data_IF_487224680552
#
_entry.id   IF_487224680552
#
_cell.length_a   1.000
_cell.length_b   1.000
_cell.length_c   1.000
_cell.angle_alpha   90.00
_cell.angle_beta   90.00
_cell.angle_gamma   90.00
#
_symmetry.space_group_name_H-M   'P 1'
#
loop_
_entity.id
_entity.type
_entity.pdbx_description
1 polymer ?
#
# COMPACT_ATOMS: atom_id res chain seq x y z
N UNK A 1 -15.75 -12.98 25.59
CA UNK A 1 -16.20 -11.93 25.31
C UNK A 1 -15.21 -10.64 24.43
N UNK A 2 -15.59 -10.72 23.42
CA UNK A 2 -14.68 -9.97 22.71
C UNK A 2 -14.28 -7.90 23.60
N UNK A 3 -13.59 -7.43 23.64
CA UNK A 3 -13.29 -6.32 24.20
C UNK A 3 -14.01 -5.37 23.42
N UNK A 4 -14.61 -4.44 23.45
CA UNK A 4 -15.01 -3.24 22.92
C UNK A 4 -14.37 -2.82 22.57
N UNK A 5 -13.62 -1.34 21.45
CA UNK A 5 -13.10 -0.40 21.62
C UNK A 5 -13.66 0.71 21.06
N UNK A 6 -13.07 1.62 20.99
CA UNK A 6 -14.05 3.24 21.00
C UNK A 6 -13.25 3.76 20.42
N UNK A 7 -13.69 4.72 19.22
CA UNK A 7 -12.55 5.85 18.33
C UNK A 7 -13.23 7.04 17.56
N UNK A 8 -13.08 7.89 17.87
CA UNK A 8 -13.33 9.13 17.49
C UNK A 8 -12.84 10.23 16.09
N UNK A 9 -13.87 10.30 15.36
CA UNK A 9 -13.62 11.30 14.26
C UNK A 9 -14.51 12.95 14.08
N UNK A 10 -13.48 13.28 13.76
CA UNK A 10 -14.23 15.07 13.54
C UNK A 10 -14.01 15.20 11.88
N UNK A 11 -15.27 15.70 11.41
CA UNK A 11 -15.65 15.80 10.25
C UNK A 11 -16.19 17.37 9.98
N UNK A 12 -15.03 18.40 9.57
CA UNK A 12 -15.17 19.48 9.60
C UNK A 12 -16.11 20.02 8.42
N UNK A 13 -16.88 21.01 8.45
CA UNK A 13 -17.98 21.33 7.20
C UNK A 13 -17.14 21.98 5.73
N UNK A 14 -16.48 21.98 5.97
CA UNK A 14 -15.04 22.17 4.98
C UNK A 14 -14.16 21.58 4.67
N UNK A 15 -14.13 20.11 5.25
CA UNK A 15 -13.06 19.12 4.81
C UNK A 15 -12.70 18.49 3.60
N UNK A 16 -11.68 18.91 3.03
CA UNK A 16 -11.44 18.60 1.41
C UNK A 16 -11.70 16.87 1.05
N UNK A 17 -12.21 15.92 1.83
CA UNK A 17 -12.29 14.57 1.90
C UNK A 17 -11.59 13.64 2.59
N UNK A 18 -10.36 14.46 3.54
CA UNK A 18 -9.24 13.83 4.05
C UNK A 18 -10.00 12.82 5.11
N UNK A 19 -10.51 13.57 6.38
CA UNK A 19 -11.42 13.26 7.45
C UNK A 19 -12.25 12.33 7.15
N UNK A 20 -13.21 12.22 5.92
CA UNK A 20 -14.13 11.90 5.64
C UNK A 20 -13.69 10.50 4.69
N UNK A 21 -12.87 10.14 4.14
CA UNK A 21 -12.21 9.03 3.78
C UNK A 21 -11.60 8.24 5.18
N UNK A 22 -10.86 8.67 5.69
CA UNK A 22 -10.30 8.05 7.43
C UNK A 22 -11.29 7.38 7.76
N UNK A 23 -12.41 8.29 8.02
CA UNK A 23 -13.62 7.36 9.25
C UNK A 23 -14.03 6.32 8.02
N UNK A 24 -14.68 6.88 6.56
CA UNK A 24 -15.08 5.68 6.25
C UNK A 24 -13.95 3.93 5.57
N UNK A 25 -12.53 4.50 5.53
CA UNK A 25 -11.74 3.47 5.72
C UNK A 25 -11.82 2.91 7.39
N UNK A 26 -12.10 3.35 8.21
CA UNK A 26 -12.09 2.95 9.64
C UNK A 26 -13.21 2.34 9.33
N UNK A 27 -14.64 2.72 9.22
CA UNK A 27 -16.04 1.84 9.25
C UNK A 27 -15.55 0.53 8.59
N UNK A 28 -14.94 0.35 7.27
CA UNK A 28 -14.99 -0.47 6.28
C UNK A 28 -13.81 -1.58 6.59
N UNK A 29 -12.76 -1.31 7.88
CA UNK A 29 -11.96 -2.07 8.09
C UNK A 29 -12.12 -2.82 9.57
N UNK A 30 -13.40 -2.40 10.20
CA UNK A 30 -13.60 -2.78 11.83
C UNK A 30 -14.93 -3.60 11.95
N UNK A 31 -15.62 -4.03 12.36
CA UNK A 31 -16.46 -4.94 12.94
C UNK A 31 -16.71 -4.05 14.00
N UNK A 32 -18.03 -2.52 13.22
CA UNK A 32 -18.64 -1.87 13.76
C UNK A 32 -20.08 -1.99 14.54
N UNK A 33 -20.04 -1.46 15.93
CA UNK A 33 -21.25 -2.25 16.96
C UNK A 33 -21.86 -1.23 17.38
N UNK A 34 -21.80 0.04 16.96
CA UNK A 34 -22.34 1.35 16.66
C UNK A 34 -21.46 2.58 16.33
N UNK A 35 -21.95 3.38 16.08
CA UNK A 35 -22.02 4.74 15.65
C UNK A 35 -23.11 6.02 16.23
N UNK A 36 -22.36 7.40 16.86
CA UNK A 36 -23.14 8.23 17.37
C UNK A 36 -22.27 9.28 16.33
N UNK A 37 -23.00 10.18 16.02
CA UNK A 37 -23.01 11.48 16.03
C UNK A 37 -23.21 12.85 16.62
N UNK A 38 -22.55 13.52 16.72
CA UNK A 38 -23.56 14.98 17.20
C UNK A 38 -22.76 16.40 15.80
N UNK A 39 -23.76 16.87 15.77
CA UNK A 39 -22.55 18.07 14.74
C UNK A 39 -22.32 19.52 16.06
N UNK A 40 -21.33 19.33 16.00
CA UNK A 40 -20.66 20.64 16.69
C UNK A 40 -20.69 22.20 15.90
N UNK A 41 -21.22 23.24 16.52
CA UNK A 41 -21.09 24.41 15.51
C UNK A 41 -19.57 24.97 15.57
N UNK A 42 -19.57 24.92 17.03
CA UNK A 42 -17.66 25.84 17.10
C UNK A 42 -16.69 25.34 18.14
N UNK A 43 -15.81 24.99 17.70
CA UNK A 43 -14.98 26.42 17.03
C UNK A 43 -14.66 26.25 15.59
N UNK A 44 -14.33 24.96 15.05
CA UNK A 44 -15.34 24.62 14.02
C UNK A 44 -16.27 23.68 13.37
N UNK A 45 -17.31 24.50 12.55
CA UNK A 45 -18.45 23.71 12.53
C UNK A 45 -17.84 21.92 11.50
N UNK A 46 -18.74 21.37 12.34
CA UNK A 46 -18.24 20.00 11.49
C UNK A 46 -19.15 19.08 12.37
N UNK A 47 -18.91 17.55 12.25
CA UNK A 47 -19.74 16.36 12.76
C UNK A 47 -18.54 15.43 13.42
N UNK A 48 -18.87 15.44 15.14
CA UNK A 48 -18.44 14.52 15.67
C UNK A 48 -18.82 12.90 15.58
N UNK A 49 -18.05 12.08 15.60
CA UNK A 49 -18.88 10.62 15.11
C UNK A 49 -17.61 10.10 16.16
N UNK A 50 -18.81 9.09 17.68
CA UNK A 50 -17.57 8.30 18.04
C UNK A 50 -18.26 7.15 18.05
N UNK A 51 -17.03 5.71 17.32
CA UNK A 51 -17.32 5.08 17.16
C UNK A 51 -17.03 3.71 17.81
N UNK A 52 -18.17 2.98 18.24
CA UNK A 52 -17.76 1.83 19.11
C UNK A 52 -17.29 0.57 17.80
N UNK A 53 -16.79 -0.23 17.97
CA UNK A 53 -15.90 -1.79 17.18
C UNK A 53 -15.25 -2.37 18.31
N UNK A 54 -15.55 -3.89 17.68
CA UNK A 54 -14.73 -5.07 18.29
C UNK A 54 -13.14 -4.59 18.29
N UNK A 55 -12.69 -5.00 19.25
CA UNK A 55 -11.21 -4.90 18.90
C UNK A 55 -11.04 -6.45 18.71
N UNK A 56 -10.04 -6.21 17.54
CA UNK A 56 -9.59 -7.64 16.29
C UNK A 56 -8.45 -8.06 17.15
N UNK A 57 -8.33 -9.61 17.06
CA UNK A 57 -7.36 -9.92 18.20
C UNK A 57 -5.57 -9.68 17.42
N UNK A 58 -5.60 -8.90 16.69
CA UNK A 58 -4.41 -7.96 16.42
C UNK A 58 -3.97 -6.78 16.39
N UNK A 59 -4.11 -7.07 17.92
CA UNK A 59 -3.51 -5.46 18.62
C UNK A 59 -2.17 -5.70 18.55
N UNK A 60 -1.10 -4.70 18.05
CA UNK A 60 0.40 -4.73 17.89
C UNK A 60 0.88 -4.87 16.67
N UNK A 61 0.23 -4.18 15.91
CA UNK A 61 1.49 -3.96 14.32
C UNK A 61 1.32 -2.74 13.28
N UNK A 62 1.71 -1.76 13.06
CA UNK A 62 1.62 -1.02 12.40
C UNK A 62 1.29 -1.30 11.13
N UNK A 63 -0.16 -1.21 10.10
CA UNK A 63 -0.47 -1.44 9.11
C UNK A 63 0.35 -2.39 8.09
N UNK A 64 0.31 -3.90 7.99
CA UNK A 64 0.14 -4.41 7.27
C UNK A 64 -0.28 -5.81 6.71
N UNK A 65 -2.24 -5.56 6.15
CA UNK A 65 -2.42 -6.87 5.64
C UNK A 65 -3.92 -5.50 5.10
N UNK A 66 -3.51 -5.39 3.76
CA UNK A 66 -4.25 -5.73 2.42
C UNK A 66 -5.98 -6.27 3.22
N UNK A 67 -6.66 -5.48 2.67
CA UNK A 67 -8.49 -6.01 2.71
C UNK A 67 -8.89 -4.92 1.57
N UNK A 68 -9.16 -6.10 0.54
CA UNK A 68 -10.28 -5.61 -0.52
C UNK A 68 -10.71 -4.58 -0.86
N UNK A 69 -9.50 -3.37 -1.15
CA UNK A 69 -10.07 -2.69 -2.17
C UNK A 69 -10.12 -2.83 -3.77
N UNK A 70 -11.53 -2.45 -4.48
CA UNK A 70 -11.74 -2.99 -5.79
C UNK A 70 -9.84 -2.68 -6.77
N UNK A 71 -9.97 -3.91 -7.30
CA UNK A 71 -8.52 -4.35 -8.10
C UNK A 71 -7.95 -3.04 -8.58
N UNK A 72 -7.23 -2.52 -7.66
CA UNK A 72 -6.41 -1.27 -8.46
C UNK A 72 -5.78 -1.75 -9.71
N UNK A 73 -6.36 -0.95 -10.69
CA UNK A 73 -4.96 -1.04 -11.78
C UNK A 73 -3.46 -0.65 -11.97
N UNK A 74 -2.79 -0.77 -11.15
CA UNK A 74 -1.06 -0.35 -10.95
C UNK A 74 -0.73 0.30 -12.25
N UNK A 75 -1.24 -0.85 -13.15
CA UNK A 75 -0.31 -0.29 -14.31
C UNK A 75 -0.61 1.01 -15.11
N UNK A 76 -2.12 1.12 -15.02
CA UNK A 76 -3.11 2.50 -15.93
C UNK A 76 -2.26 3.60 -14.93
N UNK A 77 -1.23 3.55 -13.84
CA UNK A 77 -1.04 4.78 -13.35
C UNK A 77 0.05 4.98 -13.53
N UNK A 78 0.85 4.21 -14.35
CA UNK A 78 1.89 3.87 -14.94
C UNK A 78 2.42 5.28 -16.35
N UNK A 79 3.25 6.31 -16.49
CA UNK A 79 3.64 6.46 -17.71
C UNK A 79 3.95 5.13 -18.90
N UNK A 80 3.56 5.16 -20.12
CA UNK A 80 4.04 4.41 -21.01
C UNK A 80 5.74 3.63 -20.86
N UNK A 81 6.99 3.88 -20.60
CA UNK A 81 8.21 3.55 -20.22
C UNK A 81 7.94 2.46 -19.07
N UNK A 82 7.35 3.05 -17.82
CA UNK A 82 7.12 2.67 -16.36
C UNK A 82 6.57 1.16 -16.69
N UNK A 83 5.06 1.03 -17.82
CA UNK A 83 4.38 0.24 -17.86
C UNK A 83 5.36 -1.14 -17.98
N UNK A 84 5.86 -0.90 -19.27
CA UNK A 84 6.54 -2.22 -19.86
C UNK A 84 7.58 -2.56 -18.91
N UNK A 85 8.26 -1.65 -17.94
CA UNK A 85 9.13 -2.28 -16.55
C UNK A 85 8.19 -3.08 -15.58
N UNK A 86 6.93 -2.41 -15.17
CA UNK A 86 5.87 -3.16 -14.82
C UNK A 86 5.65 -4.58 -14.98
N UNK A 87 5.34 -4.61 -16.45
CA UNK A 87 4.87 -6.04 -17.45
C UNK A 87 6.07 -6.88 -17.04
N UNK A 88 7.48 -6.14 -17.15
CA UNK A 88 8.98 -7.16 -17.16
C UNK A 88 8.76 -7.40 -15.55
N UNK A 89 8.66 -6.58 -14.27
CA UNK A 89 8.73 -7.48 -12.73
C UNK A 89 7.51 -7.80 -12.78
N UNK A 90 6.45 -8.24 -13.60
CA UNK A 90 5.35 -9.08 -13.55
C UNK A 90 5.62 -10.71 -13.97
N UNK A 91 6.34 -10.38 -15.03
CA UNK A 91 7.00 -11.29 -15.49
C UNK A 91 8.16 -12.55 -14.89
N UNK A 92 8.98 -11.75 -14.34
CA UNK A 92 10.10 -11.73 -13.17
C UNK A 92 9.25 -12.58 -11.99
N UNK A 93 8.65 -12.20 -11.50
CA UNK A 93 7.80 -12.65 -10.50
C UNK A 93 6.71 -13.87 -10.56
N UNK A 94 6.28 -13.76 -12.01
CA UNK A 94 5.42 -15.55 -12.65
C UNK A 94 6.88 -16.15 -12.38
N UNK A 95 7.99 -15.92 -13.02
CA UNK A 95 8.83 -17.24 -12.99
C UNK A 95 9.58 -17.61 -11.62
N UNK A 96 9.41 -16.81 -10.79
CA UNK A 96 10.00 -16.92 -9.84
C UNK A 96 9.00 -17.56 -8.94
N UNK A 97 8.04 -17.46 -8.89
CA UNK A 97 6.74 -18.46 -8.15
C UNK A 97 6.43 -19.63 -8.54
N UNK A 98 6.39 -19.89 -10.20
CA UNK A 98 6.63 -21.08 -10.70
C UNK A 98 7.98 -21.62 -10.44
N UNK A 99 9.04 -21.66 -10.33
CA UNK A 99 9.93 -22.18 -10.09
C UNK A 99 9.66 -22.82 -8.43
N UNK A 100 9.34 -22.33 -8.02
CA UNK A 100 8.87 -22.45 -6.23
C UNK A 100 7.86 -23.42 -5.79
N UNK A 101 6.86 -23.62 -7.21
CA UNK A 101 5.09 -24.13 -6.90
C UNK A 101 4.56 -23.41 -5.99
N UNK A 102 4.75 -22.16 -6.12
CA UNK A 102 3.85 -20.80 -4.75
C UNK A 102 3.06 -19.91 -6.17
N UNK A 103 2.26 -19.08 -5.26
CA UNK A 103 1.04 -18.15 -5.77
C UNK A 103 2.34 -16.98 -6.06
N UNK A 104 1.59 -16.37 -7.28
CA UNK A 104 2.58 -14.95 -7.18
C UNK A 104 2.54 -14.16 -6.10
N UNK A 105 1.94 -13.67 -4.86
CA UNK A 105 1.60 -12.99 -3.99
C UNK A 105 2.42 -13.58 -3.13
N UNK A 106 2.70 -14.59 -3.14
CA UNK A 106 4.13 -14.87 -1.87
C UNK A 106 5.42 -14.34 -2.48
N UNK A 107 5.89 -14.20 -3.78
CA UNK A 107 6.92 -13.37 -4.02
C UNK A 107 6.84 -11.84 -3.34
N UNK A 108 5.93 -11.34 -4.42
CA UNK A 108 5.64 -9.52 -4.49
C UNK A 108 3.73 -9.21 -4.94
N UNK A 109 3.26 -8.39 -3.88
CA UNK A 109 2.00 -8.23 -4.50
C UNK A 109 2.11 -7.51 -5.64
N UNK A 110 1.48 -6.54 -6.67
CA UNK A 110 1.30 -5.51 -7.53
C UNK A 110 1.00 -4.29 -7.13
N UNK A 111 1.16 -4.34 -5.77
CA UNK A 111 1.22 -3.15 -4.85
C UNK A 111 2.75 -2.71 -4.52
N UNK A 112 3.60 -4.08 -4.18
CA UNK A 112 4.50 -3.57 -4.11
C UNK A 112 5.44 -3.38 -4.97
N UNK A 113 5.19 -4.07 -6.49
CA UNK A 113 5.85 -3.86 -7.22
C UNK A 113 5.86 -2.41 -7.93
N UNK A 114 4.89 -1.70 -8.15
CA UNK A 114 4.31 -0.60 -8.07
C UNK A 114 5.06 0.80 -7.28
N UNK A 115 5.52 0.13 -5.91
CA UNK A 115 5.90 1.34 -5.00
C UNK A 115 7.22 0.95 -5.21
N UNK A 116 7.99 0.11 -5.50
CA UNK A 116 9.41 -0.04 -5.95
C UNK A 116 9.77 0.46 -7.20
N UNK A 117 8.62 0.78 -7.76
CA UNK A 117 8.76 1.60 -9.03
C UNK A 117 8.92 3.19 -8.52
N UNK A 118 7.87 3.50 -8.04
CA UNK A 118 7.30 4.70 -8.05
C UNK A 118 9.00 5.08 -7.13
N UNK A 119 9.52 4.51 -6.11
CA UNK A 119 10.71 5.21 -5.55
C UNK A 119 11.90 4.95 -6.08
N UNK A 120 12.05 4.43 -7.29
CA UNK A 120 13.23 3.95 -7.90
C UNK A 120 14.47 3.41 -7.21
N UNK A 121 13.60 2.46 -6.53
CA UNK A 121 14.50 1.30 -5.83
C UNK A 121 15.76 0.56 -5.91
N UNK A 122 17.31 0.74 -5.67
CA UNK A 122 18.01 0.20 -6.46
C UNK A 122 18.95 -1.01 -5.57
N UNK A 123 18.62 -0.70 -4.50
CA UNK A 123 19.26 -1.58 -3.17
C UNK A 123 18.15 -2.75 -2.61
N UNK A 124 18.59 -3.77 -2.14
CA UNK A 124 18.09 -4.50 -0.86
C UNK A 124 17.19 -3.67 0.23
N UNK A 125 18.19 -3.09 0.87
CA UNK A 125 17.71 -2.29 1.88
C UNK A 125 16.59 -1.71 1.63
N UNK A 126 16.50 -0.85 0.73
CA UNK A 126 15.27 0.17 0.46
C UNK A 126 14.29 -0.88 -0.03
N UNK A 127 14.05 -1.78 -1.24
CA UNK A 127 13.30 -2.62 -1.18
C UNK A 127 12.63 -3.40 -0.07
N UNK A 128 13.34 -3.86 0.99
CA UNK A 128 12.65 -4.02 2.41
C UNK A 128 11.79 -2.93 3.13
N UNK A 129 12.55 -1.90 3.21
CA UNK A 129 11.54 -0.38 3.86
C UNK A 129 10.26 -0.28 2.95
N UNK A 130 10.48 -0.69 1.49
CA UNK A 130 9.53 -0.06 0.71
C UNK A 130 8.33 -1.29 1.55
N UNK A 131 8.84 -2.46 0.91
CA UNK A 131 7.74 -3.87 0.68
C UNK A 131 7.22 -4.28 2.12
N UNK A 132 7.79 -3.67 3.12
CA UNK A 132 8.02 -4.74 4.59
C UNK A 132 7.86 -6.31 4.33
N UNK A 133 8.79 -6.46 3.91
CA UNK A 133 8.61 -8.25 3.59
C UNK A 133 10.05 -8.47 4.70
N UNK A 134 9.79 -10.06 5.17
CA UNK A 134 11.06 -10.50 5.88
C UNK A 134 12.10 -10.58 5.53
N UNK A 135 13.08 -10.74 6.11
CA UNK A 135 14.64 -11.01 5.33
C UNK A 135 14.68 -12.49 4.43
N UNK A 136 14.27 -13.19 4.63
CA UNK A 136 14.45 -14.48 3.99
C UNK A 136 13.60 -14.54 2.56
N UNK A 137 12.70 -13.85 2.53
CA UNK A 137 11.70 -13.59 1.42
C UNK A 137 12.65 -12.11 0.48
N UNK A 138 13.31 -11.46 1.32
CA UNK A 138 14.02 -10.03 0.44
C UNK A 138 15.36 -10.89 -0.24
N UNK A 139 16.45 -11.70 0.73
CA UNK A 139 17.60 -12.00 0.39
C UNK A 139 16.89 -13.00 -0.86
N UNK A 140 16.15 -14.22 -0.98
CA UNK A 140 15.64 -15.03 -1.85
C UNK A 140 14.80 -14.28 -3.33
N UNK A 141 14.59 -13.33 -3.32
CA UNK A 141 13.67 -12.74 -4.97
C UNK A 141 14.44 -11.49 -4.90
N UNK A 142 14.97 -10.67 -3.67
CA UNK A 142 15.29 -8.95 -4.17
C UNK A 142 15.84 -8.90 -5.35
N UNK A 143 17.06 -9.48 -5.96
CA UNK A 143 18.00 -9.46 -6.88
C UNK A 143 17.42 -8.96 -8.02
N UNK A 144 16.70 -10.39 -8.59
CA UNK A 144 16.44 -10.03 -10.16
C UNK A 144 14.83 -9.22 -10.12
N UNK A 145 14.48 -8.35 -9.00
CA UNK A 145 13.78 -7.26 -9.41
C UNK A 145 14.36 -6.18 -9.48
N UNK A 146 15.30 -5.74 -8.25
CA UNK A 146 16.98 -4.71 -8.37
C UNK A 146 17.73 -5.02 -10.16
N UNK A 147 17.97 -5.98 -10.03
CA UNK A 147 18.57 -5.87 -11.82
C UNK A 147 17.60 -4.98 -12.78
N UNK A 148 16.27 -5.50 -12.77
CA UNK A 148 15.26 -4.56 -13.71
C UNK A 148 15.26 -3.45 -13.51
N UNK A 149 14.89 -3.02 -12.26
CA UNK A 149 15.20 -1.33 -11.82
C UNK A 149 16.35 -0.82 -11.84
N UNK A 150 17.43 -1.11 -11.81
CA UNK A 150 18.73 -0.81 -12.50
C UNK A 150 18.98 -0.48 -13.74
N UNK A 151 18.29 -1.09 -14.91
CA UNK A 151 18.14 -1.09 -16.28
C UNK A 151 17.54 -0.09 -16.07
N UNK A 152 16.21 0.30 -15.93
CA UNK A 152 15.37 1.83 -16.45
C UNK A 152 16.36 2.70 -15.64
N UNK A 153 17.24 3.08 -14.80
CA UNK A 153 17.61 3.97 -14.16
C UNK A 153 18.76 4.46 -15.18
N UNK A 154 19.67 3.00 -15.22
CA UNK A 154 21.06 3.24 -16.56
C UNK A 154 20.25 3.90 -18.23
N UNK A 155 18.96 3.48 -18.54
CA UNK A 155 18.84 4.02 -19.37
C UNK A 155 18.07 5.43 -19.53
N UNK A 156 17.61 6.01 -18.17
CA UNK A 156 17.52 7.42 -18.34
C UNK A 156 18.22 7.91 -18.11
N UNK A 157 19.57 7.73 -17.98
CA UNK A 157 20.80 8.37 -17.84
C UNK A 157 21.81 8.26 -18.52
N UNK A 158 21.74 7.28 -20.12
CA UNK A 158 21.84 7.28 -21.15
C UNK A 158 21.22 8.21 -22.19
N UNK A 159 20.54 8.79 -21.75
CA UNK A 159 19.60 10.15 -23.01
C UNK A 159 20.14 11.37 -23.00
N UNK A 160 20.73 11.65 -21.78
CA UNK A 160 21.52 13.26 -22.03
C UNK A 160 22.40 13.47 -23.24
N UNK A 161 22.25 14.15 -24.26
CA UNK A 161 23.55 14.53 -25.03
C UNK A 161 24.59 15.27 -24.36
N UNK A 162 25.25 14.65 -25.01
CA UNK A 162 26.95 15.30 -25.08
C UNK A 162 26.70 16.98 -25.40
N UNK A 163 26.82 17.82 -25.00
CA UNK A 163 27.19 19.08 -25.83
C UNK A 163 28.60 19.23 -26.99
#
# INVERSE_FOLDING_TARGET
MSKSQYRSFFLAANDDGAASEALNRFIRSHVILSVEREYCAAPVPGWAFCVVFEASKTADAPESKNTGKGKVDYRALLSADLQLVFDRMRDVRAELADAEGKKRYHVLTDAHLYALLQQSVTTVAELKNVTKINDDRAKKYAEPFLVVLRELHQSTQTAAPPE
#
